data_IF_203500458676
#
_entry.id   IF_203500458676
#
_cell.length_a   1.000
_cell.length_b   1.000
_cell.length_c   1.000
_cell.angle_alpha   90.00
_cell.angle_beta   90.00
_cell.angle_gamma   90.00
#
_symmetry.space_group_name_H-M   'P 1'
#
loop_
_entity.id
_entity.type
_entity.pdbx_description
1 polymer ?
#
# COMPACT_ATOMS: atom_id res chain seq x y z
N UNK A 1 27.34 10.34 5.63
CA UNK A 1 26.58 9.71 4.88
C UNK A 1 25.31 10.53 4.68
N UNK A 2 25.00 10.93 3.91
CA UNK A 2 23.24 11.68 3.57
C UNK A 2 22.53 10.26 3.56
N UNK A 3 21.49 10.15 4.96
CA UNK A 3 20.24 9.07 4.61
C UNK A 3 19.58 9.33 3.39
N UNK A 4 19.20 8.40 2.63
CA UNK A 4 18.59 8.29 1.63
C UNK A 4 17.58 9.38 1.86
N UNK A 5 17.05 9.58 1.16
CA UNK A 5 15.59 10.16 1.47
C UNK A 5 14.29 9.52 1.56
N UNK A 6 14.55 8.17 0.76
CA UNK A 6 13.34 6.99 1.37
C UNK A 6 14.01 6.32 2.75
N UNK A 7 14.87 6.35 3.42
CA UNK A 7 15.04 5.73 4.70
C UNK A 7 14.61 6.90 5.79
N UNK A 8 14.59 8.50 5.18
CA UNK A 8 14.50 9.82 5.84
C UNK A 8 12.95 9.36 5.97
N UNK A 9 11.94 8.96 5.14
CA UNK A 9 10.92 9.30 4.40
C UNK A 9 10.36 7.91 5.68
N UNK A 10 10.79 6.52 6.14
CA UNK A 10 10.21 5.72 6.55
C UNK A 10 10.67 5.62 8.34
N UNK A 11 11.60 6.46 8.25
CA UNK A 11 11.87 6.51 10.07
C UNK A 11 10.87 7.87 10.23
N UNK A 12 10.62 8.98 9.27
CA UNK A 12 9.19 9.96 9.75
C UNK A 12 8.18 9.56 9.90
N UNK A 13 7.79 8.57 8.94
CA UNK A 13 6.60 7.81 9.12
C UNK A 13 5.98 6.95 9.73
N UNK A 14 6.95 6.67 10.32
CA UNK A 14 7.10 5.25 11.70
C UNK A 14 7.40 6.38 13.05
N UNK A 15 7.88 7.43 12.91
CA UNK A 15 8.12 8.53 14.14
C UNK A 15 6.46 8.79 14.31
N UNK A 16 5.57 9.49 13.29
CA UNK A 16 4.52 9.90 13.31
C UNK A 16 3.30 8.69 13.91
N UNK A 17 3.64 7.76 13.21
CA UNK A 17 2.16 6.56 13.89
C UNK A 17 3.05 6.32 15.11
N UNK A 18 4.58 6.06 15.48
CA UNK A 18 4.70 5.82 16.86
C UNK A 18 3.44 6.67 17.62
N UNK A 19 3.84 7.87 17.68
CA UNK A 19 2.99 8.62 18.74
C UNK A 19 1.84 9.28 18.34
N UNK A 20 0.95 8.54 17.25
CA UNK A 20 -0.39 8.64 17.12
C UNK A 20 -0.65 6.88 17.89
N UNK A 21 -0.37 5.78 17.94
CA UNK A 21 -0.38 4.34 17.88
C UNK A 21 0.33 3.80 18.91
N UNK A 22 1.14 4.25 19.19
CA UNK A 22 2.38 3.67 20.45
C UNK A 22 3.15 2.23 19.36
N UNK A 23 3.20 1.40 20.08
CA UNK A 23 3.68 -0.16 19.34
C UNK A 23 3.17 -0.34 18.41
N UNK A 24 1.65 -0.47 18.03
CA UNK A 24 0.81 -0.94 16.89
C UNK A 24 1.21 -0.25 15.62
N UNK A 25 1.83 0.84 15.78
CA UNK A 25 2.80 1.52 14.67
C UNK A 25 3.49 0.39 14.04
N UNK A 26 4.36 -0.18 14.39
CA UNK A 26 5.27 -1.58 13.92
C UNK A 26 4.59 -2.37 12.69
N UNK A 27 3.45 -2.06 12.47
CA UNK A 27 2.56 -3.27 11.60
C UNK A 27 2.70 -1.98 10.54
N UNK A 28 3.10 -0.92 10.03
CA UNK A 28 3.43 0.38 9.22
C UNK A 28 4.69 0.32 8.97
N UNK A 29 5.92 -0.77 9.41
CA UNK A 29 7.42 -0.75 8.63
C UNK A 29 7.12 -1.71 7.90
N UNK A 30 7.85 -1.06 6.74
CA UNK A 30 8.23 -1.67 5.27
C UNK A 30 8.65 -2.91 5.07
N UNK A 31 9.76 -3.14 6.62
CA UNK A 31 10.46 -4.42 6.51
C UNK A 31 9.56 -5.56 7.42
N UNK A 32 8.70 -5.38 7.68
CA UNK A 32 7.53 -6.22 8.31
C UNK A 32 6.64 -6.75 7.45
N UNK A 33 6.43 -8.37 6.90
CA UNK A 33 5.36 -8.54 6.38
C UNK A 33 4.33 -8.38 7.48
N UNK A 34 2.91 -8.15 6.89
CA UNK A 34 1.71 -8.02 7.92
C UNK A 34 0.77 -9.48 7.87
N UNK A 35 1.64 -10.70 7.60
CA UNK A 35 0.87 -11.41 8.21
C UNK A 35 -0.66 -11.58 8.66
N UNK A 36 -0.29 -11.31 9.85
CA UNK A 36 -1.44 -11.31 10.62
C UNK A 36 -3.02 -10.68 10.20
N UNK A 37 -2.46 -9.48 9.35
CA UNK A 37 -3.74 -8.77 8.35
C UNK A 37 -3.79 -9.48 7.20
N UNK A 38 -2.70 -9.66 6.39
CA UNK A 38 -2.87 -10.44 5.36
C UNK A 38 -4.23 -12.04 5.59
N UNK A 39 -3.87 -12.83 6.99
CA UNK A 39 -4.42 -13.88 6.95
C UNK A 39 -5.92 -13.33 7.39
N UNK A 40 -6.31 -11.87 8.04
CA UNK A 40 -6.84 -11.64 8.48
C UNK A 40 -8.33 -10.99 7.39
N UNK A 41 -7.52 -10.78 5.82
CA UNK A 41 -8.10 -10.16 4.79
C UNK A 41 -8.81 -11.74 3.82
N UNK A 42 -7.64 -12.96 3.93
CA UNK A 42 -8.15 -13.81 2.96
C UNK A 42 -9.23 -14.58 3.87
N UNK A 43 -8.93 -14.81 5.51
CA UNK A 43 -10.29 -15.37 6.11
C UNK A 43 -11.61 -14.86 5.80
N UNK A 44 -11.55 -13.28 5.65
CA UNK A 44 -12.75 -12.45 5.09
C UNK A 44 -13.49 -12.67 3.85
N UNK A 45 -12.41 -13.13 2.84
CA UNK A 45 -12.80 -13.29 1.31
C UNK A 45 -13.13 -14.52 1.42
N UNK A 46 -12.25 -15.39 1.97
CA UNK A 46 -12.61 -16.57 1.28
C UNK A 46 -13.62 -17.74 2.20
N UNK A 47 -14.33 -17.20 3.77
CA UNK A 47 -15.51 -17.70 4.23
C UNK A 47 -15.25 -18.72 5.03
N UNK A 48 -16.07 -19.37 5.72
CA UNK A 48 -15.87 -20.82 6.79
C UNK A 48 -16.05 -21.75 5.74
N UNK A 49 -16.33 -22.00 4.34
CA UNK A 49 -16.85 -23.44 4.39
C UNK A 49 -15.86 -23.43 2.91
N UNK A 50 -15.02 -22.55 2.98
CA UNK A 50 -14.15 -22.53 1.65
C UNK A 50 -13.16 -23.88 1.02
N UNK A 51 -12.99 -23.92 -0.07
CA UNK A 51 -12.03 -24.84 -0.44
C UNK A 51 -10.16 -24.17 -0.27
N UNK A 52 -9.87 -25.60 -0.25
CA UNK A 52 -8.38 -24.90 -0.05
C UNK A 52 -7.66 -23.88 -1.39
N UNK A 53 -8.37 -24.19 -2.65
CA UNK A 53 -8.12 -23.82 -3.74
C UNK A 53 -8.66 -21.63 -3.63
N UNK A 54 -10.16 -21.49 -2.83
CA UNK A 54 -10.52 -20.72 -2.88
C UNK A 54 -9.87 -19.75 -1.55
N UNK A 55 -9.29 -20.11 -0.75
CA UNK A 55 -8.24 -19.75 0.51
C UNK A 55 -7.29 -19.52 -0.08
N UNK A 56 -6.24 -19.88 -0.98
CA UNK A 56 -5.45 -20.01 -1.97
C UNK A 56 -5.29 -18.79 -2.48
N UNK A 57 -6.57 -18.43 -3.31
CA UNK A 57 -7.29 -17.65 -4.30
C UNK A 57 -7.51 -15.96 -3.38
N UNK A 58 -7.68 -15.98 -2.07
CA UNK A 58 -7.86 -15.00 -1.07
C UNK A 58 -6.78 -14.63 -0.50
N UNK A 59 -5.73 -15.74 -0.87
CA UNK A 59 -4.85 -14.98 0.14
C UNK A 59 -3.68 -14.33 -0.68
N UNK A 60 -3.80 -14.81 -2.30
CA UNK A 60 -3.07 -13.58 -3.24
C UNK A 60 -3.76 -12.31 -3.58
N UNK A 61 -5.05 -11.98 -3.32
CA UNK A 61 -6.26 -10.74 -3.30
C UNK A 61 -5.04 -10.32 -1.94
N UNK A 62 -5.13 -10.69 -0.90
CA UNK A 62 -4.73 -10.58 0.42
C UNK A 62 -3.23 -9.59 0.80
N UNK A 63 -2.15 -10.57 -0.16
CA UNK A 63 -0.85 -10.54 -0.12
C UNK A 63 -0.49 -9.09 -0.93
N UNK A 64 -1.52 -8.93 -2.39
CA UNK A 64 -1.24 -7.88 -2.83
C UNK A 64 -2.07 -6.50 -2.44
N UNK A 65 -2.86 -6.92 -1.76
CA UNK A 65 -3.59 -5.65 -0.75
C UNK A 65 -3.13 -5.21 0.81
N UNK A 66 -1.89 -6.17 1.23
CA UNK A 66 -1.36 -5.30 2.49
C UNK A 66 0.15 -5.28 2.01
N UNK A 67 0.90 -5.83 1.14
CA UNK A 67 2.04 -5.66 0.91
C UNK A 67 2.79 -4.04 0.68
N UNK A 68 1.87 -3.30 0.25
CA UNK A 68 2.46 -1.55 0.39
C UNK A 68 1.65 -0.84 1.92
N UNK A 69 1.72 -1.07 2.78
CA UNK A 69 1.16 -0.99 4.00
C UNK A 69 2.19 0.43 4.61
N UNK A 70 3.56 0.19 4.30
CA UNK A 70 4.34 1.84 4.68
C UNK A 70 4.26 2.57 3.87
N UNK A 71 3.88 2.79 2.15
CA UNK A 71 3.61 3.25 1.27
C UNK A 71 2.30 4.14 1.36
N UNK A 72 0.96 3.20 1.83
CA UNK A 72 -0.51 3.93 2.50
C UNK A 72 0.34 4.94 3.66
N UNK A 73 0.61 4.33 4.67
CA UNK A 73 0.98 5.04 5.76
C UNK A 73 1.53 6.63 5.32
N UNK A 74 2.80 6.63 4.80
CA UNK A 74 2.91 7.85 3.75
C UNK A 74 2.36 8.64 3.40
N UNK A 75 1.31 8.34 2.45
CA UNK A 75 0.26 9.17 2.20
C UNK A 75 -0.76 9.67 3.50
N UNK A 76 -0.83 8.58 4.05
CA UNK A 76 -1.61 9.51 5.63
C UNK A 76 -1.00 10.57 6.50
N UNK A 77 0.30 10.00 6.29
CA UNK A 77 1.39 10.98 7.34
C UNK A 77 1.03 12.13 6.68
N UNK A 78 1.44 12.51 5.48
CA UNK A 78 1.58 13.34 4.83
C UNK A 78 0.07 14.91 4.51
N UNK A 79 -1.00 13.70 4.44
CA UNK A 79 -2.53 14.33 4.93
C UNK A 79 -2.24 15.23 5.78
N UNK A 80 -1.61 14.40 7.34
CA UNK A 80 -1.85 14.77 8.99
C UNK A 80 -1.13 15.68 9.17
N UNK A 81 0.00 15.74 8.40
CA UNK A 81 1.51 16.34 8.97
C UNK A 81 2.20 17.17 7.72
N UNK A 82 2.10 17.78 6.58
CA UNK A 82 2.70 18.01 5.64
C UNK A 82 3.87 18.78 6.10
N UNK A 83 3.85 19.30 6.82
CA UNK A 83 4.98 20.03 7.33
C UNK A 83 6.00 19.39 8.07
N UNK A 84 6.31 18.29 8.08
CA UNK A 84 6.79 17.87 8.48
C UNK A 84 8.04 16.86 7.43
N UNK A 85 7.12 17.07 6.35
CA UNK A 85 7.99 16.50 5.27
C UNK A 85 8.74 17.60 4.62
N UNK A 86 10.17 17.17 4.10
CA UNK A 86 10.83 18.46 2.72
C UNK A 86 9.83 18.17 1.40
N UNK A 87 10.20 18.88 0.56
CA UNK A 87 10.17 18.55 -1.26
C UNK A 87 10.77 17.44 -1.35
N UNK A 88 12.28 17.14 -1.18
CA UNK A 88 12.78 16.31 -2.02
C UNK A 88 12.43 14.71 -0.72
N UNK A 89 11.74 14.76 0.52
CA UNK A 89 11.14 13.62 1.29
C UNK A 89 10.24 13.26 0.25
N UNK A 90 8.77 14.21 -0.05
CA UNK A 90 7.76 14.30 -0.76
C UNK A 90 8.17 13.47 -2.04
N UNK A 91 9.01 14.05 -2.96
CA UNK A 91 9.35 13.59 -4.28
C UNK A 91 9.77 12.04 -4.32
N UNK A 92 10.59 11.44 -3.51
CA UNK A 92 11.21 10.28 -3.04
C UNK A 92 9.78 8.98 -2.67
N UNK A 93 8.91 10.05 -1.96
CA UNK A 93 7.78 8.42 -1.07
C UNK A 93 6.73 8.77 -2.02
N UNK A 94 6.68 9.42 -3.03
CA UNK A 94 5.77 9.54 -4.12
C UNK A 94 6.30 8.34 -5.40
N UNK A 95 7.54 8.81 -5.81
CA UNK A 95 8.46 7.99 -6.83
C UNK A 95 8.21 6.44 -6.33
N UNK A 96 8.85 6.28 -5.04
CA UNK A 96 8.11 4.28 -4.33
C UNK A 96 6.75 4.55 -4.54
N UNK A 97 5.72 5.26 -3.74
CA UNK A 97 4.16 4.79 -4.02
C UNK A 97 3.71 4.75 -5.53
N UNK A 98 4.28 5.26 -6.58
CA UNK A 98 3.74 5.20 -7.79
C UNK A 98 4.53 4.06 -8.95
N UNK A 99 5.43 3.73 -8.14
CA UNK A 99 6.42 2.30 -8.91
C UNK A 99 5.62 1.01 -8.21
N UNK A 100 5.06 1.02 -6.84
CA UNK A 100 4.83 0.01 -5.80
C UNK A 100 3.27 -0.07 -6.10
N UNK A 101 2.65 0.80 -5.61
CA UNK A 101 1.08 0.29 -5.25
C UNK A 101 0.46 -0.05 -6.89
N UNK A 102 0.68 0.78 -8.04
CA UNK A 102 -0.69 0.93 -8.57
C UNK A 102 -0.23 -0.89 -9.33
N UNK A 103 0.76 -1.42 -9.20
CA UNK A 103 1.12 -3.15 -9.53
C UNK A 103 0.20 -3.84 -8.69
N UNK A 104 0.08 -3.97 -7.77
CA UNK A 104 0.04 -4.79 -6.52
C UNK A 104 -1.33 -4.45 -6.85
N UNK A 105 -2.37 -3.06 -6.65
CA UNK A 105 -3.36 -2.83 -6.69
C UNK A 105 -3.94 -3.29 -8.12
N UNK A 106 -3.45 -3.57 -9.40
CA UNK A 106 -3.77 -3.93 -10.33
C UNK A 106 -3.93 -5.39 -10.11
N UNK A 107 -3.00 -6.14 -9.91
CA UNK A 107 -2.99 -7.27 -9.29
C UNK A 107 -4.21 -8.01 -8.59
N UNK A 108 -4.53 -7.63 -7.24
CA UNK A 108 -5.38 -7.65 -6.34
C UNK A 108 -6.75 -7.26 -7.43
N UNK A 109 -7.20 -6.58 -7.98
CA UNK A 109 -7.91 -6.24 -9.04
C UNK A 109 -8.16 -7.40 -10.00
N UNK A 110 -7.36 -7.65 -10.76
CA UNK A 110 -7.84 -8.76 -11.90
C UNK A 110 -7.98 -10.21 -10.97
N UNK A 111 -7.02 -10.30 -9.77
CA UNK A 111 -7.74 -11.66 -9.37
C UNK A 111 -9.47 -11.38 -8.19
N UNK A 112 -9.50 -10.39 -8.04
CA UNK A 112 -10.82 -9.95 -7.57
C UNK A 112 -12.10 -9.73 -8.35
N UNK A 113 -12.06 -9.90 -10.44
CA UNK A 113 -12.80 -9.50 -11.01
C UNK A 113 -13.12 -8.69 -11.52
N UNK A 114 -12.45 -7.46 -11.02
CA UNK A 114 -12.71 -5.65 -10.94
C UNK A 114 -12.01 -5.27 -12.15
N UNK A 115 -12.25 -4.02 -13.20
CA UNK A 115 -11.93 -3.76 -14.09
C UNK A 115 -10.58 -3.28 -13.97
N UNK A 116 -9.41 -3.36 -14.72
CA UNK A 116 -8.42 -2.41 -14.38
C UNK A 116 -7.64 -1.19 -15.33
N UNK A 117 -8.93 -1.26 -16.21
CA UNK A 117 -8.84 -0.61 -17.23
C UNK A 117 -8.73 1.26 -16.42
N UNK A 118 -7.94 2.04 -17.13
CA UNK A 118 -7.64 3.24 -17.02
C UNK A 118 -9.25 4.23 -17.18
N UNK A 119 -9.80 4.38 -16.38
CA UNK A 119 -10.95 5.39 -16.64
C UNK A 119 -10.69 6.74 -16.82
N UNK A 120 -9.48 7.35 -16.26
CA UNK A 120 -9.49 8.41 -16.80
C UNK A 120 -8.66 8.84 -17.76
N UNK A 121 -8.26 8.18 -18.91
CA UNK A 121 -7.78 8.26 -20.27
C UNK A 121 -9.22 8.40 -21.10
N UNK A 122 -9.06 10.09 -21.15
CA UNK A 122 -9.66 10.24 -22.04
C UNK A 122 -9.61 9.76 -23.44
N UNK A 123 -10.92 9.18 -24.10
CA UNK A 123 -10.36 8.60 -25.38
C UNK A 123 -9.33 9.77 -26.53
N UNK A 124 -8.37 9.17 -26.71
CA UNK A 124 -7.53 10.25 -27.75
C UNK A 124 -8.28 10.14 -28.99
N UNK A 125 -9.78 9.93 -29.26
CA UNK A 125 -10.26 9.16 -30.35
C UNK A 125 -11.13 10.41 -31.36
N UNK A 126 -11.10 11.86 -30.71
CA UNK A 126 -11.48 13.23 -31.69
C UNK A 126 -10.58 14.17 -31.99
N UNK A 127 -9.36 13.60 -32.39
CA UNK A 127 -8.30 14.50 -33.16
C UNK A 127 -8.96 13.38 -34.75
N UNK A 128 -9.71 13.68 -35.22
CA UNK A 128 -9.79 13.57 -36.87
C UNK A 128 -8.72 14.57 -37.67
#
# INVERSE_FOLDING_TARGET
>A
MSDDAHDSVRRKVQAIFTELAGDRARMLEGGTFPAGITSTVTAALSGSDATEEQVLHADQIAFHLTDWNSDAAFIVALHLFPERFTPEEIEAAVDMFLVHVPAHVVAAARLAGHPTADIFREDDDDVA
#
